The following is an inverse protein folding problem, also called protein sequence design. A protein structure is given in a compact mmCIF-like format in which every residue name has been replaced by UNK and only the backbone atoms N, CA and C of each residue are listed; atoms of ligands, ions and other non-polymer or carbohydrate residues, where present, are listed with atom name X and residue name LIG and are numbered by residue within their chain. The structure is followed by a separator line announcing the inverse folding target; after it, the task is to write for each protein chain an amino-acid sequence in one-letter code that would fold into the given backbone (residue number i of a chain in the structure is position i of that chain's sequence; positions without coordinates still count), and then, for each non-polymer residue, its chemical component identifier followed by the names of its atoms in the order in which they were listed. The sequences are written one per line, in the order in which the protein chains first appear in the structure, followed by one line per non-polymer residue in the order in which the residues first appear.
data_IF_425353024629
#
_entry.id   IF_425353024629
#
_cell.length_a   1.000
_cell.length_b   1.000
_cell.length_c   1.000
_cell.angle_alpha   90.00
_cell.angle_beta   90.00
_cell.angle_gamma   90.00
#
_symmetry.space_group_name_H-M   'P 1'
#
loop_
_entity.id
_entity.type
_entity.pdbx_description
1 polymer ?
#
# COMPACT_ATOMS: atom_id res chain seq x y z
N UNK A 1 -15.61 15.40 2.52
CA UNK A 1 -15.04 14.69 3.81
C UNK A 1 -14.71 13.30 3.57
N UNK A 2 -13.74 12.46 3.70
CA UNK A 2 -14.01 10.96 3.94
C UNK A 2 -13.96 10.61 5.46
N UNK A 3 -14.20 9.86 5.75
CA UNK A 3 -14.54 9.60 7.06
C UNK A 3 -13.41 8.67 7.97
N UNK A 4 -13.02 8.97 8.97
CA UNK A 4 -12.19 8.29 9.68
C UNK A 4 -11.92 6.86 9.37
N UNK A 5 -12.86 6.29 9.06
CA UNK A 5 -12.97 4.67 8.97
C UNK A 5 -12.66 4.56 7.64
N UNK A 6 -12.96 5.45 6.83
CA UNK A 6 -12.22 5.28 5.53
C UNK A 6 -11.01 5.47 5.22
N UNK A 7 -10.69 6.14 5.94
CA UNK A 7 -8.65 6.19 5.86
C UNK A 7 -7.96 5.49 6.44
N UNK A 8 -8.87 4.82 7.74
CA UNK A 8 -8.19 3.35 8.13
C UNK A 8 -8.23 2.26 7.21
N UNK A 9 -9.64 2.30 6.76
CA UNK A 9 -9.96 1.13 5.97
C UNK A 9 -8.52 1.17 4.80
N UNK A 10 -8.43 2.35 4.24
CA UNK A 10 -7.39 2.72 2.67
C UNK A 10 -5.49 2.22 3.54
N UNK A 11 -5.52 2.57 4.51
CA UNK A 11 -4.26 2.14 5.52
C UNK A 11 -3.85 0.92 4.80
N UNK A 12 -4.86 0.41 5.61
CA UNK A 12 -4.89 -1.39 6.07
C UNK A 12 -4.49 -2.22 4.76
N UNK A 13 -5.65 -1.85 3.83
CA UNK A 13 -4.68 -1.95 2.25
C UNK A 13 -3.75 -1.94 2.22
N UNK A 14 -3.02 -0.68 1.93
CA UNK A 14 -1.65 -0.40 1.49
C UNK A 14 -0.86 -1.12 2.21
N UNK A 15 -0.74 -0.93 3.66
CA UNK A 15 -0.75 -2.08 5.00
C UNK A 15 0.07 -3.35 4.63
N UNK A 16 -1.24 -4.29 4.20
CA UNK A 16 -1.18 -5.26 3.36
C UNK A 16 -0.64 -5.59 2.30
N UNK A 17 -0.66 -4.71 1.55
CA UNK A 17 0.14 -4.68 0.05
C UNK A 17 1.89 -5.01 0.56
N UNK A 18 1.96 -3.94 1.50
CA UNK A 18 3.58 -3.69 1.79
C UNK A 18 4.05 -5.56 2.86
N UNK A 19 3.10 -5.76 3.47
CA UNK A 19 3.52 -7.11 3.75
C UNK A 19 3.96 -8.28 2.74
N UNK A 20 2.41 -8.27 2.26
CA UNK A 20 2.91 -9.29 0.93
C UNK A 20 3.85 -9.21 -0.27
N UNK A 21 3.80 -7.98 -0.09
CA UNK A 21 5.84 -7.66 -1.19
C UNK A 21 6.67 -8.32 -0.04
N UNK A 22 6.85 -7.69 1.28
CA UNK A 22 7.82 -8.04 1.85
C UNK A 22 8.05 -9.76 2.00
N UNK A 23 7.38 -10.19 2.13
CA UNK A 23 7.01 -11.88 2.00
C UNK A 23 7.44 -12.51 0.95
N UNK A 24 7.43 -11.76 -0.14
CA UNK A 24 8.04 -11.98 -1.48
C UNK A 24 9.86 -12.31 -1.52
N UNK A 25 10.18 -11.01 -0.98
CA UNK A 25 11.77 -10.17 -0.56
C UNK A 25 11.56 -11.59 0.14
N UNK A 26 11.62 -11.83 1.31
CA UNK A 26 11.65 -12.85 1.96
C UNK A 26 11.97 -14.30 1.22
N UNK A 27 11.09 -14.79 0.44
CA UNK A 27 11.12 -16.22 -0.28
C UNK A 27 12.24 -16.05 -1.03
N UNK A 28 12.56 -14.60 -1.74
CA UNK A 28 13.72 -14.83 -2.43
C UNK A 28 15.03 -14.85 -1.79
N UNK A 29 15.28 -13.91 -0.67
CA UNK A 29 16.09 -14.02 0.73
C UNK A 29 16.45 -16.17 1.23
N UNK A 30 15.30 -16.53 0.88
CA UNK A 30 15.42 -18.31 1.35
C UNK A 30 15.86 -18.98 0.30
N UNK A 31 16.00 -18.15 -1.02
CA UNK A 31 16.67 -18.84 -2.07
C UNK A 31 15.13 -19.47 -2.90
N UNK A 32 14.36 -19.00 -2.81
CA UNK A 32 13.35 -18.97 -4.03
C UNK A 32 13.70 -18.40 -5.51
N UNK A 33 13.07 -19.17 -6.25
CA UNK A 33 13.40 -17.80 -7.86
C UNK A 33 12.74 -16.45 -7.59
N UNK A 34 13.31 -15.24 -8.17
CA UNK A 34 12.96 -14.24 -8.51
C UNK A 34 11.83 -14.36 -9.31
N UNK A 35 10.57 -13.50 -8.90
CA UNK A 35 9.86 -13.46 -10.02
C UNK A 35 9.61 -11.84 -9.95
N UNK A 36 10.58 -11.26 -10.88
CA UNK A 36 10.43 -10.14 -10.87
C UNK A 36 9.32 -9.23 -11.65
N UNK A 37 8.31 -9.96 -12.28
CA UNK A 37 7.11 -9.55 -12.42
C UNK A 37 6.30 -9.01 -11.86
N UNK A 38 5.93 -10.23 -10.67
CA UNK A 38 5.29 -9.94 -9.31
C UNK A 38 5.76 -9.11 -8.53
N UNK A 39 7.03 -9.25 -8.39
CA UNK A 39 7.44 -8.28 -7.40
C UNK A 39 7.27 -6.66 -8.08
N UNK A 40 7.74 -6.30 -9.23
CA UNK A 40 7.12 -4.99 -9.88
C UNK A 40 5.76 -4.28 -9.82
N UNK A 41 5.29 -5.45 -9.97
CA UNK A 41 3.23 -5.30 -10.46
C UNK A 41 2.90 -4.89 -8.73
N UNK A 42 3.62 -5.83 -7.66
CA UNK A 42 3.23 -5.03 -6.60
C UNK A 42 3.61 -4.20 -5.51
N UNK A 43 4.84 -3.60 -6.27
CA UNK A 43 4.99 -2.22 -5.76
C UNK A 43 4.43 -1.01 -6.26
N UNK A 44 3.73 -1.25 -7.82
CA UNK A 44 2.83 -0.38 -8.29
C UNK A 44 1.49 -0.41 -7.63
N UNK A 45 1.16 -2.07 -7.14
CA UNK A 45 0.39 -1.83 -6.74
C UNK A 45 0.30 -0.89 -5.11
N UNK A 46 1.19 -0.96 -4.47
CA UNK A 46 1.53 -0.20 -3.50
C UNK A 46 1.49 1.37 -3.50
N UNK A 47 2.51 1.79 -4.43
CA UNK A 47 1.96 3.38 -4.74
C UNK A 47 0.65 3.66 -5.21
N UNK A 48 0.43 3.20 -5.87
CA UNK A 48 -1.47 3.32 -5.96
C UNK A 48 -2.02 3.81 -4.90
N UNK A 49 -1.96 2.64 -3.81
CA UNK A 49 -2.64 2.18 -2.68
C UNK A 49 -2.32 3.57 -1.85
N UNK A 50 -1.16 3.58 -1.71
CA UNK A 50 0.13 4.73 -0.77
C UNK A 50 -0.80 6.17 -1.33
N UNK A 51 -1.18 6.38 -2.65
CA UNK A 51 -1.57 7.97 -3.39
C UNK A 51 -2.80 8.01 -2.91
N UNK A 52 -3.55 7.26 -3.03
CA UNK A 52 -5.26 6.95 -2.54
C UNK A 52 -4.93 7.54 -0.84
N UNK A 53 -4.40 6.90 -0.45
CA UNK A 53 -4.54 7.44 1.53
C UNK A 53 -3.92 8.28 1.13
N UNK A 54 -3.06 8.81 1.02
CA UNK A 54 -2.71 10.24 1.14
C UNK A 54 -3.64 11.32 0.37
N UNK A 55 -4.32 11.36 -0.32
CA UNK A 55 -5.32 12.19 -1.58
C UNK A 55 -6.59 12.12 -0.17
N UNK A 56 -7.05 10.85 1.13
CA UNK A 56 -8.06 11.06 1.18
C UNK A 56 -7.71 11.97 2.81
N UNK A 57 -6.15 11.92 3.51
CA UNK A 57 -5.83 12.66 4.01
C UNK A 57 -5.93 13.78 3.43
N UNK A 58 -4.91 14.67 2.95
CA UNK A 58 -5.32 16.04 2.59
C UNK A 58 -6.38 16.56 2.30
N UNK A 59 -7.35 15.61 1.80
CA UNK A 59 -9.07 16.12 1.50
C UNK A 59 -9.36 16.23 3.00
N UNK A 60 -9.27 15.43 3.84
CA UNK A 60 -9.70 15.60 5.62
C UNK A 60 -9.16 17.02 6.03
N UNK A 61 -7.57 17.08 6.00
CA UNK A 61 -6.98 18.16 6.51
C UNK A 61 -7.38 19.35 5.52
N UNK A 62 -7.92 19.94 4.54
CA UNK A 62 -8.60 20.82 3.87
C UNK A 62 -9.65 21.01 4.13
N UNK A 63 -10.84 19.98 4.69
CA UNK A 63 -12.31 20.44 4.98
C UNK A 63 -12.18 20.78 6.58
N UNK A 64 -10.79 20.22 7.48
CA UNK A 64 -10.40 21.27 8.79
C UNK A 64 -10.12 22.33 8.71
N UNK A 65 -10.06 23.39 7.84
CA UNK A 65 -9.61 24.51 7.68
C UNK A 65 -10.01 25.51 7.30
#
# INVERSE_FOLDING_TARGET
MPTPDKINEAFEMWHRAVDSHVDLMRAVTRGEPLDAERMTQKTGEIDALHRTWMDMVRRRDRDAH
#
